data_IF_031418779070
#
_entry.id   IF_031418779070
#
_cell.length_a   1.000
_cell.length_b   1.000
_cell.length_c   1.000
_cell.angle_alpha   90.00
_cell.angle_beta   90.00
_cell.angle_gamma   90.00
#
_symmetry.space_group_name_H-M   'P 1'
#
loop_
_entity.id
_entity.type
_entity.pdbx_description
1 polymer ?
#
# COMPACT_ATOMS: atom_id res chain seq x y z
N UNK A 1 -27.18 7.63 12.03
CA UNK A 1 -25.91 7.21 11.68
C UNK A 1 -25.48 6.09 10.56
N UNK A 2 -24.64 6.91 9.91
CA UNK A 2 -23.70 5.60 8.64
C UNK A 2 -23.02 5.05 9.09
N UNK A 3 -23.46 3.57 8.85
CA UNK A 3 -22.36 2.50 8.35
C UNK A 3 -21.02 3.07 8.02
N UNK A 4 -20.05 2.78 8.73
CA UNK A 4 -18.22 2.97 8.48
C UNK A 4 -18.46 2.26 7.05
N UNK A 5 -17.77 2.72 5.53
CA UNK A 5 -17.12 2.07 4.84
C UNK A 5 -16.24 0.85 5.06
N UNK A 6 -16.65 -0.26 4.24
CA UNK A 6 -16.01 -1.67 3.94
C UNK A 6 -15.09 -1.31 3.55
N UNK A 7 -14.50 -0.44 2.45
CA UNK A 7 -13.33 -0.21 1.41
C UNK A 7 -13.24 1.00 1.56
N UNK A 8 -11.74 1.73 1.30
CA UNK A 8 -11.05 2.67 1.21
C UNK A 8 -10.19 2.65 0.03
N UNK A 9 -10.32 3.25 -1.00
CA UNK A 9 -9.62 3.65 -1.64
C UNK A 9 -8.80 4.96 -1.84
N UNK A 10 -7.37 5.09 -2.16
CA UNK A 10 -6.91 5.47 -2.29
C UNK A 10 -6.38 6.08 -3.63
N UNK A 11 -6.42 7.23 -4.27
CA UNK A 11 -5.72 7.11 -5.96
C UNK A 11 -4.47 7.05 -6.24
N UNK A 12 -4.08 7.24 -7.72
CA UNK A 12 -2.22 6.31 -7.79
C UNK A 12 -1.62 7.61 -7.40
N UNK A 13 -0.28 7.13 -6.55
CA UNK A 13 0.85 7.24 -5.80
C UNK A 13 0.33 8.33 -4.63
N UNK A 14 -1.14 7.90 -4.15
CA UNK A 14 -1.02 8.24 -2.51
C UNK A 14 -0.12 8.08 -1.78
N UNK A 15 0.77 7.25 -1.79
CA UNK A 15 1.50 6.88 -0.70
C UNK A 15 3.09 7.47 -1.19
N UNK A 16 3.90 8.44 -0.97
CA UNK A 16 5.14 9.15 -1.32
C UNK A 16 6.16 8.29 -0.84
N UNK A 17 6.57 7.41 -1.32
CA UNK A 17 7.69 6.35 0.06
C UNK A 17 7.26 5.29 -0.26
N UNK A 18 8.52 4.04 -0.62
CA UNK A 18 8.85 2.50 -0.39
C UNK A 18 8.34 2.20 0.53
N UNK A 19 7.31 1.22 0.85
CA UNK A 19 6.90 0.62 2.23
C UNK A 19 8.25 -0.38 2.40
N UNK A 20 9.14 -0.91 2.17
CA UNK A 20 10.69 -1.26 2.24
C UNK A 20 11.46 -0.67 2.91
N UNK A 21 10.81 1.03 2.73
CA UNK A 21 11.61 2.28 3.54
C UNK A 21 11.06 2.23 4.66
N UNK A 22 9.66 2.20 4.55
CA UNK A 22 9.02 2.52 6.07
C UNK A 22 8.08 1.35 6.17
N UNK A 23 8.30 0.21 6.83
CA UNK A 23 7.38 -0.40 7.92
C UNK A 23 6.43 -0.50 8.83
N UNK A 24 7.01 1.01 9.49
CA UNK A 24 5.95 1.87 10.49
C UNK A 24 4.39 2.58 9.64
N UNK A 25 4.57 2.70 8.17
CA UNK A 25 3.63 3.15 8.04
C UNK A 25 2.73 2.18 7.78
N UNK A 26 2.92 0.76 7.38
CA UNK A 26 2.44 -0.67 7.51
C UNK A 26 1.50 -0.42 8.70
N UNK A 27 2.12 -0.35 9.85
CA UNK A 27 1.25 -0.42 11.12
C UNK A 27 0.71 0.69 11.34
N UNK A 28 0.56 2.08 11.51
CA UNK A 28 -0.18 3.18 11.09
C UNK A 28 -1.31 3.08 10.10
N UNK A 29 -1.28 2.32 9.34
CA UNK A 29 -2.48 2.07 8.37
C UNK A 29 -3.30 0.94 8.81
N UNK A 30 -2.60 0.12 9.34
CA UNK A 30 -3.44 -1.25 10.27
C UNK A 30 -4.69 -0.87 11.25
N UNK A 31 -3.83 0.44 11.77
CA UNK A 31 -4.15 1.10 13.18
C UNK A 31 -5.13 1.90 12.67
N UNK A 32 -5.14 3.16 11.78
CA UNK A 32 -6.04 3.46 11.47
C UNK A 32 -7.48 3.11 10.70
N UNK A 33 -7.51 1.54 10.08
CA UNK A 33 -8.56 0.79 9.69
C UNK A 33 -9.59 -0.04 10.47
N UNK A 34 -10.41 -0.03 10.46
CA UNK A 34 -11.20 -1.08 11.65
C UNK A 34 -11.64 -1.89 11.42
N UNK A 35 -11.78 -2.87 12.08
CA UNK A 35 -12.02 -4.49 12.02
C UNK A 35 -12.78 -4.58 10.75
N UNK A 36 -12.44 -5.41 9.74
CA UNK A 36 -12.72 -5.73 8.54
C UNK A 36 -12.84 -4.60 7.58
N UNK A 37 -12.07 -3.58 6.97
CA UNK A 37 -11.98 -2.81 6.68
C UNK A 37 -10.66 -2.85 5.71
N UNK A 38 -10.92 -2.26 4.07
CA UNK A 38 -9.81 -2.99 3.56
C UNK A 38 -9.21 -1.39 2.93
N UNK A 39 -7.77 -1.43 2.96
CA UNK A 39 -7.66 -0.32 1.84
C UNK A 39 -6.68 -0.51 0.84
N UNK A 40 -7.18 0.14 -0.19
CA UNK A 40 -6.86 -0.21 -1.61
C UNK A 40 -6.12 1.34 -2.21
N UNK A 41 -4.62 1.07 -2.24
CA UNK A 41 -3.57 2.63 -2.45
C UNK A 41 -3.05 2.73 -3.82
N UNK A 42 -2.90 2.89 -4.40
CA UNK A 42 -1.46 3.41 -5.10
C UNK A 42 0.00 3.93 -4.61
N UNK A 43 0.71 3.22 -4.58
CA UNK A 43 2.03 3.06 -4.49
C UNK A 43 3.38 2.89 -5.69
N UNK A 44 4.19 3.94 -5.17
CA UNK A 44 5.50 3.42 -5.99
C UNK A 44 6.40 2.01 -5.43
N UNK A 45 6.84 0.96 -6.37
CA UNK A 45 7.58 -0.17 -5.86
C UNK A 45 8.67 0.51 -6.44
N UNK A 46 10.34 -0.18 -5.67
CA UNK A 46 11.21 -0.10 -6.47
C UNK A 46 11.36 -2.20 -6.67
N UNK A 47 11.89 -2.65 -8.09
CA UNK A 47 12.68 -3.23 -8.29
C UNK A 47 14.13 -3.32 -7.84
N UNK A 48 13.98 -4.32 -7.15
CA UNK A 48 15.67 -4.40 -7.00
C UNK A 48 16.55 -5.12 -7.88
N UNK A 49 17.05 -4.32 -8.97
CA UNK A 49 17.92 -4.64 -9.71
C UNK A 49 19.00 -5.91 -8.93
N UNK A 50 18.96 -7.05 -9.15
CA UNK A 50 20.31 -8.00 -8.69
C UNK A 50 21.32 -7.77 -9.65
N UNK A 51 21.64 -6.73 -11.07
CA UNK A 51 22.37 -6.49 -11.71
C UNK A 51 22.49 -5.20 -12.39
N UNK A 52 23.31 -3.94 -12.07
CA UNK A 52 23.84 -3.47 -12.69
C UNK A 52 23.23 -2.02 -13.59
N UNK A 53 21.83 -1.94 -13.64
CA UNK A 53 20.98 -1.18 -14.01
C UNK A 53 20.06 -0.47 -12.98
N UNK A 54 19.80 0.75 -12.92
CA UNK A 54 19.39 1.19 -12.10
C UNK A 54 18.12 1.25 -11.10
N UNK A 55 18.17 1.17 -10.08
CA UNK A 55 16.38 1.37 -9.46
C UNK A 55 15.15 2.21 -10.63
N UNK A 56 14.56 0.93 -10.86
CA UNK A 56 13.40 0.57 -11.50
C UNK A 56 12.43 1.28 -10.79
N UNK A 57 11.37 2.21 -10.87
CA UNK A 57 9.98 2.27 -10.19
C UNK A 57 9.11 2.31 -10.93
N UNK A 58 8.07 1.21 -10.39
CA UNK A 58 6.64 1.13 -11.01
C UNK A 58 5.88 1.86 -10.00
N UNK A 59 4.73 2.22 -10.94
CA UNK A 59 3.54 2.35 -10.37
C UNK A 59 2.62 1.40 -9.95
N UNK A 60 2.13 0.81 -8.76
CA UNK A 60 1.57 -0.14 -7.83
C UNK A 60 -0.07 -0.16 -7.48
N UNK A 61 -0.66 -0.96 -7.48
CA UNK A 61 -1.73 -0.68 -6.46
C UNK A 61 -1.66 -1.98 -5.42
N UNK A 62 -1.94 -1.25 -4.07
CA UNK A 62 -1.84 -2.67 -3.23
C UNK A 62 -3.17 -2.53 -2.49
N UNK A 63 -3.42 -3.88 -1.93
CA UNK A 63 -4.81 -4.23 -1.13
C UNK A 63 -4.13 -4.67 0.46
N UNK A 64 -4.48 -3.81 1.29
CA UNK A 64 -4.21 -3.70 2.92
C UNK A 64 -5.11 -4.26 3.68
N UNK A 65 -5.03 -4.96 4.51
CA UNK A 65 -6.43 -5.21 5.65
C UNK A 65 -6.37 -4.47 6.66
N UNK A 66 -7.21 -4.55 7.32
CA UNK A 66 -7.34 -4.03 8.84
C UNK A 66 -6.08 -4.37 10.35
N UNK A 67 -5.17 -5.15 9.50
CA UNK A 67 -3.88 -5.54 10.47
C UNK A 67 -2.53 -4.92 10.30
N UNK A 68 -2.69 -4.05 8.81
CA UNK A 68 -2.19 -3.64 8.48
C UNK A 68 -0.93 -4.29 7.20
N UNK A 69 -1.41 -5.79 6.50
CA UNK A 69 -0.90 -6.55 6.22
C UNK A 69 -0.85 -6.47 4.67
N UNK A 70 -0.16 -6.67 3.88
CA UNK A 70 -0.42 -6.37 2.49
C UNK A 70 -0.94 -7.76 1.86
N UNK A 71 -2.13 -7.66 1.14
CA UNK A 71 -2.65 -9.08 1.00
C UNK A 71 -2.64 -9.14 -0.59
N UNK A 72 -2.71 -8.50 -1.23
CA UNK A 72 -2.68 -8.67 -2.74
C UNK A 72 -1.98 -7.14 -3.49
N UNK A 73 -1.06 -7.28 -4.57
CA UNK A 73 -0.45 -5.97 -5.62
C UNK A 73 -0.43 -6.48 -6.82
N UNK A 74 -0.78 -5.28 -7.42
CA UNK A 74 -0.81 -5.12 -8.93
C UNK A 74 0.22 -4.14 -9.79
N UNK A 75 1.06 -4.27 -10.28
CA UNK A 75 1.38 -3.69 -10.90
C UNK A 75 1.03 -2.71 -12.37
N UNK A 76 1.24 -2.16 -12.72
CA UNK A 76 1.05 -1.64 -13.90
C UNK A 76 2.20 -1.45 -15.42
#
# INVERSE_FOLDING_TARGET
>A
RHAKPQLILWPETSVPFLFTERPDALTALGDMLGDGQMLIAGVVREEGSSGSAGSRYYNSVVAIDDKGEIVDAVDK
#
